data_IF_942707761689
#
_entry.id   IF_942707761689
#
_cell.length_a   1.000
_cell.length_b   1.000
_cell.length_c   1.000
_cell.angle_alpha   90.00
_cell.angle_beta   90.00
_cell.angle_gamma   90.00
#
_symmetry.space_group_name_H-M   'P 1'
#
loop_
_entity.id
_entity.type
_entity.pdbx_description
1 polymer ?
#
# COMPACT_ATOMS: atom_id res chain seq x y z
N UNK A 1 41.63 14.20 49.27
CA UNK A 1 40.12 15.02 49.48
C UNK A 1 39.90 14.79 47.88
N UNK A 2 39.26 13.29 47.77
CA UNK A 2 38.53 13.08 46.35
C UNK A 2 37.39 12.44 46.78
N UNK A 3 36.09 12.92 46.45
CA UNK A 3 34.84 12.49 46.95
C UNK A 3 34.06 11.97 45.75
N UNK A 4 33.32 10.63 46.32
CA UNK A 4 32.40 10.33 45.08
C UNK A 4 32.41 8.80 45.49
N UNK A 5 31.67 8.04 46.45
CA UNK A 5 31.35 6.65 46.40
C UNK A 5 29.88 6.37 46.02
N UNK A 6 29.54 5.40 45.12
CA UNK A 6 28.37 4.83 45.03
C UNK A 6 28.00 4.34 43.47
N UNK A 7 28.74 2.96 42.91
CA UNK A 7 28.64 2.45 42.12
C UNK A 7 27.86 1.05 42.79
N UNK A 8 26.36 1.21 42.86
CA UNK A 8 26.25 -0.13 43.31
C UNK A 8 25.71 -1.47 42.62
N UNK A 9 26.96 -2.37 43.62
CA UNK A 9 26.90 -3.43 43.83
C UNK A 9 25.39 -4.14 42.83
N UNK A 10 26.08 -5.06 41.29
CA UNK A 10 24.98 -6.03 40.98
C UNK A 10 25.92 -6.86 39.90
N UNK A 11 26.65 -7.04 40.17
CA UNK A 11 27.59 -8.08 39.44
C UNK A 11 28.49 -8.88 40.34
N UNK A 12 27.93 -10.13 40.85
CA UNK A 12 28.99 -11.44 40.89
C UNK A 12 28.28 -12.70 41.31
N UNK A 13 28.32 -14.10 41.01
CA UNK A 13 28.31 -15.32 41.44
C UNK A 13 27.00 -15.66 41.81
N UNK A 14 25.91 -16.90 40.62
CA UNK A 14 26.87 -17.82 41.53
C UNK A 14 26.54 -18.59 39.53
N UNK A 15 27.50 -19.47 39.15
CA UNK A 15 27.54 -20.33 38.10
C UNK A 15 26.89 -21.86 38.42
N UNK A 16 26.83 -22.69 37.61
CA UNK A 16 27.00 -24.40 37.86
C UNK A 16 25.29 -24.59 37.82
N UNK A 17 25.10 -25.71 37.30
CA UNK A 17 24.95 -26.57 36.53
C UNK A 17 24.05 -26.83 36.00
N UNK A 18 24.07 -27.60 34.43
CA UNK A 18 23.95 -28.73 33.46
C UNK A 18 22.41 -29.41 33.97
N UNK A 19 21.31 -29.90 32.87
CA UNK A 19 21.04 -31.03 32.55
C UNK A 19 20.30 -30.71 30.76
N UNK A 20 20.46 -31.57 30.13
CA UNK A 20 20.08 -31.37 28.36
C UNK A 20 18.97 -32.56 28.72
N UNK A 21 17.71 -31.83 27.63
CA UNK A 21 17.07 -32.52 26.52
C UNK A 21 16.46 -31.56 25.57
N UNK A 22 16.57 -32.47 24.41
CA UNK A 22 15.29 -31.76 23.41
C UNK A 22 15.64 -31.50 22.30
N UNK A 23 16.35 -31.96 21.36
CA UNK A 23 15.89 -31.92 19.54
C UNK A 23 16.45 -30.60 19.21
N UNK A 24 17.27 -30.78 18.02
CA UNK A 24 16.94 -29.66 17.04
C UNK A 24 16.04 -29.88 15.96
N UNK A 25 15.80 -29.10 15.87
CA UNK A 25 14.72 -28.62 14.82
C UNK A 25 14.93 -27.53 14.05
N UNK A 26 16.17 -27.49 13.39
CA UNK A 26 16.46 -26.77 12.22
C UNK A 26 15.33 -26.83 11.18
N UNK A 27 14.00 -26.42 11.25
CA UNK A 27 13.33 -26.92 10.12
C UNK A 27 13.63 -25.90 9.43
N UNK A 28 14.23 -26.81 8.29
CA UNK A 28 14.74 -26.07 7.05
C UNK A 28 13.27 -25.85 6.11
N UNK A 29 12.80 -24.91 6.23
CA UNK A 29 11.42 -24.19 5.66
C UNK A 29 11.27 -24.57 4.69
N UNK A 30 11.66 -25.86 3.61
CA UNK A 30 11.32 -25.92 2.25
C UNK A 30 9.81 -25.30 2.27
N UNK A 31 9.35 -24.20 2.32
CA UNK A 31 7.90 -24.63 1.70
C UNK A 31 7.38 -25.11 0.19
N UNK A 32 6.56 -25.84 0.51
CA UNK A 32 6.18 -26.78 -0.74
C UNK A 32 6.78 -26.06 -2.02
N UNK A 33 7.13 -26.13 -3.02
CA UNK A 33 7.03 -25.52 -4.09
C UNK A 33 5.68 -25.47 -4.68
N UNK A 34 4.83 -23.87 -5.20
CA UNK A 34 3.98 -23.87 -5.45
C UNK A 34 3.33 -24.45 -7.06
N UNK A 35 2.28 -25.54 -6.78
CA UNK A 35 2.01 -26.46 -7.51
C UNK A 35 0.96 -25.25 -8.53
N UNK A 36 1.03 -25.51 -9.94
CA UNK A 36 -0.10 -24.67 -10.47
C UNK A 36 -1.38 -25.26 -10.30
N UNK A 37 -1.91 -25.92 -10.14
CA UNK A 37 -3.34 -25.68 -9.05
C UNK A 37 -3.55 -24.80 -8.06
N UNK A 38 -2.39 -25.18 -7.37
CA UNK A 38 -2.55 -24.44 -5.51
C UNK A 38 -2.65 -23.26 -6.18
N UNK A 39 -1.67 -22.42 -7.02
CA UNK A 39 -1.94 -21.14 -7.64
C UNK A 39 -3.38 -20.77 -8.15
N UNK A 40 -3.57 -21.89 -8.62
CA UNK A 40 -4.81 -21.54 -9.74
C UNK A 40 -6.24 -21.23 -8.97
N UNK A 41 -6.11 -21.97 -7.80
CA UNK A 41 -7.16 -21.81 -6.43
C UNK A 41 -7.26 -20.86 -6.08
N UNK A 42 -5.89 -20.48 -5.52
CA UNK A 42 -5.72 -19.20 -4.55
C UNK A 42 -6.24 -18.13 -5.33
N UNK A 43 -5.52 -17.91 -7.05
CA UNK A 43 -6.10 -16.88 -7.50
C UNK A 43 -7.57 -16.55 -7.75
N UNK A 44 -8.15 -18.22 -8.19
CA UNK A 44 -9.71 -17.83 -8.34
C UNK A 44 -10.79 -17.37 -6.95
N UNK A 45 -9.48 -17.80 -6.00
CA UNK A 45 -10.45 -17.42 -4.47
C UNK A 45 -9.91 -15.54 -4.54
N UNK A 46 -9.19 -15.63 -4.72
CA UNK A 46 -8.78 -13.66 -4.82
C UNK A 46 -9.91 -13.24 -5.58
N UNK A 47 -10.45 -13.40 -6.40
CA UNK A 47 -10.91 -12.80 -7.85
C UNK A 47 -12.17 -13.20 -7.00
N UNK A 48 -12.61 -14.13 -6.44
CA UNK A 48 -13.66 -14.41 -5.77
C UNK A 48 -14.23 -13.39 -4.70
N UNK A 49 -12.99 -13.18 -3.93
CA UNK A 49 -13.25 -12.40 -2.73
C UNK A 49 -12.95 -10.82 -2.96
N UNK A 50 -12.63 -10.83 -4.14
CA UNK A 50 -12.43 -9.02 -4.29
C UNK A 50 -14.14 -8.99 -5.16
N UNK A 51 -14.49 -9.46 -5.73
CA UNK A 51 -15.73 -9.39 -6.26
C UNK A 51 -16.59 -9.51 -5.04
N UNK A 52 -16.65 -10.42 -4.49
CA UNK A 52 -18.06 -10.52 -2.65
C UNK A 52 -17.87 -9.50 -2.15
N UNK A 53 -16.89 -8.45 -1.94
CA UNK A 53 -16.79 -7.09 -1.64
C UNK A 53 -15.77 -7.53 -0.74
N UNK A 54 -15.36 -8.29 -0.36
CA UNK A 54 -14.12 -8.88 0.75
C UNK A 54 -12.74 -8.30 0.26
N UNK A 55 -12.24 -7.09 0.01
CA UNK A 55 -11.01 -6.82 -0.50
C UNK A 55 -9.86 -6.93 0.31
N UNK A 56 -9.70 -7.07 1.88
CA UNK A 56 -8.54 -7.26 2.61
C UNK A 56 -8.46 -9.07 2.18
N UNK A 57 -9.53 -9.50 2.31
CA UNK A 57 -9.22 -11.26 2.24
C UNK A 57 -8.51 -11.43 0.66
N UNK A 58 -8.83 -10.80 -0.65
CA UNK A 58 -8.46 -10.24 -1.78
C UNK A 58 -6.64 -10.08 -1.70
N UNK A 59 -6.84 -9.52 -0.68
CA UNK A 59 -4.73 -8.54 -0.59
C UNK A 59 -4.20 -9.61 -0.05
N UNK A 60 -4.77 -10.28 0.94
CA UNK A 60 -3.84 -11.71 1.81
C UNK A 60 -3.61 -12.64 0.55
N UNK A 61 -4.68 -13.20 0.09
CA UNK A 61 -4.53 -14.22 -1.36
C UNK A 61 -3.04 -13.47 -2.52
N UNK A 62 -3.72 -12.16 -2.80
CA UNK A 62 -3.07 -11.56 -3.91
C UNK A 62 -1.45 -11.26 -3.42
N UNK A 63 -1.10 -11.35 -2.01
CA UNK A 63 0.24 -11.19 -1.26
C UNK A 63 0.78 -12.58 -1.80
N UNK A 64 0.41 -13.26 -0.98
CA UNK A 64 0.89 -14.85 -1.69
C UNK A 64 1.34 -15.01 -3.20
N UNK A 65 0.02 -15.01 -3.54
CA UNK A 65 0.31 -15.20 -5.36
C UNK A 65 1.41 -14.13 -6.09
N UNK A 66 1.62 -13.30 -5.59
CA UNK A 66 2.52 -12.58 -5.80
C UNK A 66 4.06 -12.75 -5.64
N UNK A 67 4.23 -13.32 -4.15
CA UNK A 67 5.33 -13.72 -3.64
C UNK A 67 5.55 -15.47 -4.17
N UNK A 68 4.65 -16.27 -4.79
CA UNK A 68 4.69 -17.75 -4.91
C UNK A 68 4.74 -17.45 -6.59
N UNK A 69 4.77 -16.45 -7.54
CA UNK A 69 4.69 -16.07 -8.37
C UNK A 69 5.52 -14.72 -8.85
N UNK A 70 7.02 -14.39 -8.21
CA UNK A 70 7.80 -13.28 -8.37
C UNK A 70 8.05 -12.76 -9.71
N UNK A 71 7.52 -13.21 -10.29
CA UNK A 71 8.03 -12.51 -12.23
C UNK A 71 6.88 -13.13 -12.54
N UNK A 72 5.84 -12.89 -12.38
CA UNK A 72 4.34 -13.07 -13.12
C UNK A 72 4.10 -11.38 -12.99
N UNK A 73 4.02 -10.87 -14.13
CA UNK A 73 3.53 -9.11 -13.47
C UNK A 73 1.52 -9.08 -13.75
N UNK A 74 0.76 -10.22 -14.31
CA UNK A 74 -0.34 -10.72 -13.57
C UNK A 74 -0.72 -10.54 -12.05
N UNK A 75 -0.15 -11.20 -11.53
CA UNK A 75 0.21 -11.70 -9.96
C UNK A 75 0.41 -10.06 -9.39
N UNK A 76 1.59 -9.40 -9.87
CA UNK A 76 1.60 -8.34 -9.53
C UNK A 76 1.07 -7.21 -9.48
N UNK A 77 -0.02 -7.21 -10.96
CA UNK A 77 -1.26 -6.17 -11.20
C UNK A 77 -2.21 -6.14 -10.12
N UNK A 78 -2.68 -7.72 -10.20
CA UNK A 78 -3.72 -7.57 -9.43
C UNK A 78 -3.88 -7.62 -7.70
N UNK A 79 -2.65 -7.69 -7.48
CA UNK A 79 -1.97 -7.03 -5.96
C UNK A 79 -2.04 -5.51 -6.05
N UNK A 80 -1.62 -4.84 -6.77
CA UNK A 80 -1.58 -3.25 -6.98
C UNK A 80 -3.34 -2.93 -7.21
N UNK A 81 -3.92 -3.58 -7.78
CA UNK A 81 -5.48 -3.18 -7.45
C UNK A 81 -6.14 -3.57 -6.36
N UNK A 82 -5.97 -4.48 -5.76
CA UNK A 82 -5.88 -4.74 -4.55
C UNK A 82 -5.57 -3.63 -3.23
N UNK A 83 -4.65 -3.13 -3.29
CA UNK A 83 -4.22 -2.53 -2.59
C UNK A 83 -4.88 -1.14 -2.80
N UNK A 84 -5.24 -0.45 -3.83
CA UNK A 84 -6.05 0.37 -4.38
C UNK A 84 -7.56 0.58 -3.76
N UNK A 85 -7.58 -0.61 -3.85
CA UNK A 85 -9.20 -1.24 -3.46
C UNK A 85 -9.60 -1.35 -1.78
N UNK A 86 -8.53 -1.34 -0.98
CA UNK A 86 -8.07 -1.22 0.22
C UNK A 86 -7.72 0.17 1.03
N UNK A 87 -7.32 1.39 0.10
CA UNK A 87 -6.70 2.47 0.02
C UNK A 87 -5.67 2.78 0.80
N UNK A 88 -4.58 1.91 0.12
CA UNK A 88 -2.99 1.64 0.23
C UNK A 88 -2.92 2.42 -0.83
N UNK A 89 -2.32 3.56 -1.35
CA UNK A 89 -2.14 3.79 -2.63
C UNK A 89 -0.32 3.66 -2.74
N UNK A 90 -0.01 3.81 -1.75
CA UNK A 90 1.86 3.51 -1.75
C UNK A 90 2.23 2.34 -2.28
N UNK A 91 1.42 0.70 -1.09
CA UNK A 91 1.92 0.07 -1.54
C UNK A 91 1.34 -0.36 -3.21
N UNK A 92 0.04 0.16 -3.77
CA UNK A 92 -0.12 -0.01 -4.95
C UNK A 92 0.91 0.65 -6.42
N UNK A 93 1.40 1.75 -5.81
CA UNK A 93 2.83 2.28 -6.73
C UNK A 93 3.79 0.85 -6.59
N UNK A 94 4.23 0.84 -5.69
CA UNK A 94 5.26 -0.42 -5.26
C UNK A 94 4.84 -1.58 -6.17
N UNK A 95 3.49 -1.92 -6.75
CA UNK A 95 3.38 -3.50 -6.90
C UNK A 95 3.07 -3.11 -8.80
N UNK A 96 2.92 -1.83 -8.76
CA UNK A 96 2.36 -1.65 -10.32
C UNK A 96 4.14 -1.30 -10.78
N UNK A 97 4.73 -0.92 -10.35
CA UNK A 97 6.73 -0.59 -10.40
C UNK A 97 6.64 -1.74 -10.68
N UNK A 98 6.52 -2.99 -9.77
CA UNK A 98 7.05 -4.50 -10.30
C UNK A 98 6.15 -4.80 -11.52
N UNK A 99 5.51 -4.85 -11.63
CA UNK A 99 4.85 -4.71 -12.76
C UNK A 99 5.53 -4.47 -14.17
N UNK A 100 5.99 -3.26 -14.37
CA UNK A 100 6.50 -2.10 -15.16
C UNK A 100 8.21 -2.95 -15.29
N UNK A 101 8.94 -3.39 -14.42
CA UNK A 101 10.26 -4.30 -13.95
C UNK A 101 10.04 -5.59 -14.98
N UNK A 102 9.12 -5.85 -14.31
CA UNK A 102 8.66 -7.32 -15.32
C UNK A 102 8.36 -7.29 -16.98
N UNK A 103 7.45 -6.37 -17.34
CA UNK A 103 6.48 -5.95 -18.30
C UNK A 103 6.58 -4.63 -18.73
N UNK A 104 8.12 -3.85 -19.17
CA UNK A 104 7.84 -2.32 -19.25
C UNK A 104 6.87 -1.94 -20.45
N UNK A 105 5.85 -2.50 -21.03
CA UNK A 105 4.70 -2.31 -22.20
C UNK A 105 3.74 -2.39 -21.79
N UNK A 106 3.54 -2.75 -20.09
CA UNK A 106 2.17 -3.28 -19.46
C UNK A 106 1.50 -1.89 -19.48
N UNK A 107 0.37 -1.54 -20.52
CA UNK A 107 0.03 -0.26 -20.41
C UNK A 107 -1.20 0.08 -19.48
N UNK A 108 -2.12 -0.84 -19.18
CA UNK A 108 -3.10 -0.98 -17.68
C UNK A 108 -2.08 -0.29 -17.05
N UNK A 109 -0.81 -1.01 -16.43
CA UNK A 109 -0.10 -0.73 -15.11
C UNK A 109 0.46 0.52 -15.49
N UNK A 110 0.79 1.23 -16.05
CA UNK A 110 1.48 2.37 -16.72
C UNK A 110 0.00 3.75 -16.62
N UNK A 111 -0.62 2.94 -16.60
CA UNK A 111 -2.74 3.83 -16.75
C UNK A 111 -3.26 3.87 -14.95
N UNK A 112 -2.97 2.88 -14.30
CA UNK A 112 -3.22 2.93 -12.56
C UNK A 112 -1.44 3.72 -12.58
N UNK A 113 -0.81 3.60 -12.53
CA UNK A 113 0.72 4.19 -11.72
C UNK A 113 0.57 5.98 -12.12
N UNK A 114 0.13 5.93 -13.19
CA UNK A 114 0.07 7.45 -13.51
C UNK A 114 -0.79 8.13 -12.91
N UNK A 115 -2.16 7.04 -12.76
CA UNK A 115 -3.22 8.14 -12.02
C UNK A 115 -3.09 8.07 -10.24
N UNK A 116 -2.61 7.36 -9.64
CA UNK A 116 -1.76 7.17 -8.75
C UNK A 116 -0.68 8.25 -8.21
N UNK A 117 0.03 8.29 -8.88
CA UNK A 117 0.65 9.22 -9.32
C UNK A 117 0.56 11.13 -9.09
N UNK A 118 -0.75 11.45 -10.55
CA UNK A 118 -1.29 12.28 -10.03
C UNK A 118 -1.74 12.53 -9.15
N UNK A 119 -2.53 11.83 -8.61
CA UNK A 119 -3.74 11.76 -7.16
C UNK A 119 -2.37 12.44 -5.89
N UNK A 120 -1.27 11.64 -5.48
CA UNK A 120 -0.49 11.76 -4.56
C UNK A 120 0.62 13.50 -5.09
N UNK A 121 0.76 13.81 -6.28
CA UNK A 121 1.31 15.19 -6.75
C UNK A 121 -0.27 16.19 -6.37
N UNK A 122 -1.54 16.71 -6.37
CA UNK A 122 -2.46 16.61 -6.11
C UNK A 122 -2.65 17.08 -4.72
N UNK A 123 -2.58 16.12 -3.81
CA UNK A 123 -2.76 15.80 -2.34
C UNK A 123 -1.30 16.32 -1.52
N UNK A 124 -0.52 16.42 -2.34
CA UNK A 124 0.79 17.34 -1.80
C UNK A 124 0.67 18.46 -1.84
N UNK A 125 0.13 19.06 -3.27
CA UNK A 125 -0.18 20.48 -3.73
C UNK A 125 -1.20 21.13 -3.16
N UNK A 126 -2.71 20.85 -2.49
CA UNK A 126 -3.69 20.76 -1.81
C UNK A 126 -3.05 20.95 -0.06
N UNK A 127 -2.14 19.69 0.76
CA UNK A 127 -1.75 20.31 1.55
C UNK A 127 -0.77 21.42 1.70
N UNK A 128 -0.06 22.21 0.61
CA UNK A 128 1.58 23.46 0.53
C UNK A 128 0.27 24.34 0.49
N UNK A 129 -1.16 24.29 0.24
CA UNK A 129 -1.70 25.01 -0.03
C UNK A 129 -2.38 25.42 0.98
N UNK A 130 -3.11 24.50 1.96
CA UNK A 130 -3.51 25.09 3.53
C UNK A 130 -2.69 25.39 4.32
N UNK A 131 -1.34 24.51 4.17
CA UNK A 131 -0.21 25.31 4.90
C UNK A 131 0.21 26.49 4.92
N UNK A 132 -0.33 27.10 3.94
CA UNK A 132 0.12 28.82 3.40
C UNK A 132 -0.66 29.40 4.18
N UNK A 133 -1.12 29.02 4.98
CA UNK A 133 -2.11 29.77 5.99
C UNK A 133 -2.72 30.60 5.68
N UNK A 134 -3.55 29.71 4.57
CA UNK A 134 -4.73 30.67 4.05
C UNK A 134 -4.68 31.58 3.04
N UNK A 135 -3.28 32.21 3.30
CA UNK A 135 -3.08 33.32 2.73
C UNK A 135 -3.39 33.70 1.15
N UNK A 136 -3.70 32.80 0.53
CA UNK A 136 -3.95 32.38 -1.27
C UNK A 136 -5.33 31.93 -1.15
N UNK A 137 -6.42 32.62 -1.64
CA UNK A 137 -7.69 31.71 -2.02
C UNK A 137 -7.33 31.13 -3.04
N UNK A 138 -6.56 31.89 -4.58
CA UNK A 138 -6.45 31.63 -5.57
C UNK A 138 -5.70 30.00 -5.60
N UNK A 139 -4.70 29.95 -4.77
CA UNK A 139 -3.93 28.81 -4.83
C UNK A 139 -4.90 27.70 -4.03
N UNK A 140 -5.90 28.02 -2.93
CA UNK A 140 -6.47 26.79 -2.39
C UNK A 140 -7.76 26.33 -3.53
N UNK A 141 -7.97 27.28 -4.46
CA UNK A 141 -9.04 27.08 -5.34
C UNK A 141 -8.37 26.62 -6.65
N UNK A 142 -7.35 26.59 -6.97
CA UNK A 142 -6.37 26.00 -7.73
C UNK A 142 -6.16 25.08 -7.20
N UNK A 143 -5.80 24.03 -5.89
CA UNK A 143 -5.72 23.22 -5.64
C UNK A 143 -6.84 22.55 -5.46
N UNK A 144 -7.83 22.57 -5.10
CA UNK A 144 -9.40 22.00 -5.42
C UNK A 144 -10.12 21.78 -6.59
N UNK A 145 -9.56 22.44 -7.81
CA UNK A 145 -10.05 22.21 -8.59
C UNK A 145 -8.83 20.82 -9.47
N UNK A 146 -7.66 20.93 -9.60
CA UNK A 146 -7.09 19.73 -9.67
C UNK A 146 -7.14 18.84 -9.64
N UNK A 147 -6.97 18.52 -7.81
CA UNK A 147 -7.89 17.45 -7.03
C UNK A 147 -9.25 17.06 -7.95
N UNK A 148 -10.39 17.73 -8.01
CA UNK A 148 -11.69 17.15 -8.75
C UNK A 148 -11.70 16.69 -10.21
N UNK A 149 -10.40 17.60 -10.91
CA UNK A 149 -10.08 17.22 -12.32
C UNK A 149 -9.51 15.92 -12.40
N UNK A 150 -8.54 15.46 -11.54
CA UNK A 150 -7.97 13.95 -11.24
C UNK A 150 -9.15 13.23 -11.06
N UNK A 151 -9.87 13.85 -10.09
CA UNK A 151 -11.16 12.46 -9.59
C UNK A 151 -12.11 12.13 -10.80
N UNK A 152 -12.27 13.45 -11.59
CA UNK A 152 -13.39 12.86 -12.67
C UNK A 152 -12.39 12.03 -13.74
N UNK A 153 -11.44 12.42 -14.07
CA UNK A 153 -10.30 11.33 -14.88
C UNK A 153 -10.56 9.88 -14.44
N UNK A 154 -11.01 9.39 -13.72
CA UNK A 154 -11.12 8.35 -12.50
C UNK A 154 -11.66 7.57 -11.96
N UNK A 155 -12.89 8.34 -11.58
CA UNK A 155 -14.31 7.60 -11.57
C UNK A 155 -14.98 6.98 -13.07
N UNK A 156 -15.99 5.81 -12.60
CA UNK A 156 -16.38 4.91 -14.11
C UNK A 156 -16.90 6.42 -14.44
N UNK A 157 -17.14 6.48 -16.16
CA UNK A 157 -17.80 7.33 -16.81
C UNK A 157 -19.19 6.94 -16.53
N UNK A 158 -20.06 7.33 -15.33
CA UNK A 158 -21.34 6.88 -14.82
C UNK A 158 -21.68 7.93 -14.06
N UNK A 159 -20.85 8.18 -12.86
CA UNK A 159 -21.34 8.76 -11.66
C UNK A 159 -21.18 10.81 -12.41
N UNK A 160 -22.43 11.10 -13.10
CA UNK A 160 -22.33 12.22 -13.79
C UNK A 160 -23.52 13.21 -12.26
N UNK A 161 -22.76 13.22 -11.67
CA UNK A 161 -22.45 14.10 -9.91
C UNK A 161 -21.47 14.93 -9.96
N UNK A 162 -21.52 15.81 -10.80
CA UNK A 162 -20.40 16.56 -10.86
C UNK A 162 -20.16 17.13 -9.59
N UNK A 163 -19.09 17.89 -8.84
CA UNK A 163 -19.03 17.93 -7.52
C UNK A 163 -20.05 19.50 -7.27
N UNK A 164 -20.80 19.21 -6.36
CA UNK A 164 -21.68 20.59 -6.30
C UNK A 164 -21.06 21.86 -6.45
N UNK A 165 -20.79 22.98 -7.16
CA UNK A 165 -20.09 24.01 -7.43
C UNK A 165 -20.02 24.85 -5.59
N UNK A 166 -18.84 25.09 -5.62
CA UNK A 166 -18.91 25.85 -3.86
C UNK A 166 -20.21 27.34 -3.99
N UNK A 167 -21.23 27.05 -3.60
CA UNK A 167 -22.07 27.82 -3.45
C UNK A 167 -21.30 29.11 -2.94
N UNK A 168 -21.36 29.92 -4.49
CA UNK A 168 -21.73 31.59 -4.59
C UNK A 168 -22.38 31.75 -3.82
N UNK A 169 -22.04 32.37 -2.69
CA UNK A 169 -23.10 32.81 -1.42
C UNK A 169 -24.04 34.19 -2.70
N UNK A 170 -24.94 34.28 -2.35
CA UNK A 170 -25.77 35.56 -3.17
C UNK A 170 -25.50 36.52 -1.56
N UNK A 171 -24.71 37.66 -1.76
CA UNK A 171 -25.05 38.95 -1.71
C UNK A 171 -24.54 40.10 -2.30
N UNK A 172 -25.48 41.07 -1.78
CA UNK A 172 -25.77 41.86 -0.96
C UNK A 172 -27.10 42.23 -0.62
#
# INVERSE_FOLDING_TARGET
MDMGVGMNTMMRMVMTAMACAGLAACASSSAPKPTLAGVKALQEQADRDAASGRPEQALVAYRQLAHQLPTNADAWFRLGNAYVRVGQPEQAVAAYEQVLKIEPKHAKAWHNLGVLRLRQAAAAFSESAVDANGADPTLQQQSTHMVDGIARLTSPLGDSRAPAAPDAGHGP
#
